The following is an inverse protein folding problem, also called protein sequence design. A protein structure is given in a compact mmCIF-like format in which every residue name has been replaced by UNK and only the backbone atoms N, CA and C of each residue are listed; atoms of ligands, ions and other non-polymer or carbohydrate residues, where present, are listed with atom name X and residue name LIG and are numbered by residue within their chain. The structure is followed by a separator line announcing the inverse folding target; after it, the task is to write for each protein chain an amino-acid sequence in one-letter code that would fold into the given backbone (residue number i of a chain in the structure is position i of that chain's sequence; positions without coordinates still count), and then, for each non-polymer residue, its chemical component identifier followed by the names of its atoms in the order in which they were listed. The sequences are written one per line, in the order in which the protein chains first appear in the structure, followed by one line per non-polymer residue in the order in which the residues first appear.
data_IF_874289716694
#
_entry.id   IF_874289716694
#
_cell.length_a   1.000
_cell.length_b   1.000
_cell.length_c   1.000
_cell.angle_alpha   90.00
_cell.angle_beta   90.00
_cell.angle_gamma   90.00
#
_symmetry.space_group_name_H-M   'P 1'
#
loop_
_entity.id
_entity.type
_entity.pdbx_description
1 polymer ?
#
# COMPACT_ATOMS: atom_id res chain seq x y z
N UNK A 1 4.24 -4.96 -7.04
CA UNK A 1 4.63 -5.45 -5.97
C UNK A 1 4.58 -7.24 -6.19
N UNK A 2 3.91 -7.63 -7.58
CA UNK A 2 3.95 -9.09 -8.09
C UNK A 2 5.38 -9.73 -8.27
N UNK A 3 5.66 -8.84 -9.27
CA UNK A 3 7.08 -9.66 -9.53
C UNK A 3 8.07 -9.74 -8.56
N UNK A 4 8.10 -8.54 -7.86
CA UNK A 4 8.95 -8.82 -6.24
C UNK A 4 8.64 -10.16 -5.60
N UNK A 5 7.28 -10.11 -5.54
CA UNK A 5 6.60 -11.22 -4.59
C UNK A 5 6.87 -12.79 -5.45
N UNK A 6 7.15 -12.87 -7.09
CA UNK A 6 7.65 -14.05 -7.62
C UNK A 6 9.46 -14.05 -6.80
N UNK A 7 9.85 -13.45 -7.28
CA UNK A 7 11.73 -13.12 -7.01
C UNK A 7 11.74 -14.31 -5.97
N UNK A 8 11.32 -13.72 -5.06
CA UNK A 8 11.36 -13.80 -3.12
C UNK A 8 10.43 -15.15 -3.10
N UNK A 9 9.47 -15.82 -3.40
CA UNK A 9 9.24 -16.64 -3.48
C UNK A 9 9.63 -17.77 -3.81
N UNK A 10 10.57 -17.61 -5.06
CA UNK A 10 11.12 -18.86 -5.21
C UNK A 10 13.11 -18.56 -5.54
N UNK A 11 13.24 -18.41 -4.19
CA UNK A 11 14.95 -18.13 -3.84
C UNK A 11 15.38 -17.62 -4.86
N UNK A 12 15.01 -16.31 -5.70
CA UNK A 12 15.85 -15.69 -6.95
C UNK A 12 16.79 -14.53 -6.25
N UNK A 13 16.58 -14.12 -4.97
CA UNK A 13 17.19 -13.35 -4.32
C UNK A 13 17.40 -13.56 -2.97
N UNK A 14 18.99 -13.08 -2.54
CA UNK A 14 19.17 -13.57 -1.34
C UNK A 14 18.62 -11.87 -0.22
N UNK A 15 18.79 -10.93 -0.34
CA UNK A 15 18.98 -9.49 0.74
C UNK A 15 17.58 -8.82 -0.27
N UNK A 16 16.88 -8.37 0.49
CA UNK A 16 15.75 -7.21 0.10
C UNK A 16 16.42 -5.79 1.13
N UNK A 17 16.24 -4.69 0.60
CA UNK A 17 16.57 -3.38 1.27
C UNK A 17 15.43 -2.47 0.67
N UNK A 18 14.57 -2.71 1.72
CA UNK A 18 13.15 -1.33 1.33
C UNK A 18 13.19 -0.31 2.47
N UNK A 19 11.97 0.56 1.78
CA UNK A 19 11.63 1.76 3.01
C UNK A 19 10.46 1.53 3.92
N UNK A 20 9.66 1.57 4.70
CA UNK A 20 8.98 1.40 6.12
C UNK A 20 7.73 1.41 4.71
N UNK A 21 7.66 2.22 3.67
CA UNK A 21 6.65 1.87 2.31
C UNK A 21 5.93 1.28 1.98
N UNK A 22 7.56 0.28 1.47
CA UNK A 22 7.52 -1.19 0.54
C UNK A 22 7.31 -1.71 1.65
N UNK A 23 7.34 -1.95 3.17
CA UNK A 23 7.03 -3.02 3.94
C UNK A 23 5.65 -2.77 3.88
N UNK A 24 5.46 -1.79 4.42
CA UNK A 24 3.55 -1.62 5.20
C UNK A 24 2.92 -1.85 3.76
N UNK A 25 3.29 -1.36 2.73
CA UNK A 25 2.10 -0.98 1.67
C UNK A 25 1.92 -2.80 1.12
N UNK A 26 2.80 -3.84 1.65
CA UNK A 26 2.64 -5.24 0.92
C UNK A 26 1.67 -5.97 1.74
N UNK A 27 1.78 -5.04 2.66
CA UNK A 27 0.81 -5.74 4.04
C UNK A 27 -0.61 -5.42 3.94
N UNK A 28 -0.68 -4.15 3.55
CA UNK A 28 -1.77 -3.49 3.54
C UNK A 28 -2.29 -4.33 2.15
N UNK A 29 -1.91 -4.57 1.47
CA UNK A 29 -2.49 -5.04 -0.06
C UNK A 29 -3.36 -6.51 0.18
N UNK A 30 -2.89 -7.34 1.83
CA UNK A 30 -3.21 -8.48 1.77
C UNK A 30 -4.99 -7.93 2.82
N UNK A 31 -4.81 -6.84 2.98
CA UNK A 31 -6.01 -6.19 4.06
C UNK A 31 -7.37 -5.75 2.88
N UNK A 32 -7.09 -5.12 2.02
CA UNK A 32 -7.68 -4.04 1.29
C UNK A 32 -6.48 -3.76 0.17
N UNK A 33 -7.88 -3.60 -0.99
CA UNK A 33 -7.09 -3.03 -2.32
C UNK A 33 -6.77 -1.85 -2.47
N UNK A 34 -5.53 -1.48 -3.57
CA UNK A 34 -5.63 0.03 -4.11
C UNK A 34 -6.11 0.17 -5.23
N UNK A 35 -6.73 1.53 -5.54
CA UNK A 35 -7.28 1.76 -7.26
C UNK A 35 -6.64 2.16 -8.05
N UNK A 36 -6.93 2.13 -9.06
CA UNK A 36 -6.16 3.44 -10.37
C UNK A 36 -6.81 4.77 -10.15
N UNK A 37 -5.95 5.78 -10.06
CA UNK A 37 -7.22 7.15 -10.26
C UNK A 37 -6.30 8.16 -11.19
N UNK A 38 -5.85 9.47 -11.00
CA UNK A 38 -5.14 10.18 -11.32
C UNK A 38 -4.40 11.01 -10.91
N UNK A 39 -3.38 11.45 -11.32
CA UNK A 39 -2.24 12.46 -11.02
C UNK A 39 -3.02 14.00 -10.81
N UNK A 40 -4.06 14.41 -11.57
CA UNK A 40 -4.94 15.66 -11.12
C UNK A 40 -5.57 15.49 -10.53
N UNK A 41 -5.93 14.83 -9.55
CA UNK A 41 -6.92 14.80 -8.61
C UNK A 41 -7.11 16.03 -7.48
N UNK A 42 -7.45 16.41 -7.05
CA UNK A 42 -7.41 17.73 -6.17
C UNK A 42 -6.97 17.05 -4.90
N UNK A 43 -6.26 17.63 -4.07
CA UNK A 43 -5.77 16.74 -2.88
C UNK A 43 -6.77 17.29 -1.88
N UNK A 44 -7.57 18.52 -1.91
CA UNK A 44 -8.46 19.17 -1.38
C UNK A 44 -9.66 18.10 -1.01
N UNK A 45 -10.06 17.43 -2.08
CA UNK A 45 -11.34 17.17 -2.52
C UNK A 45 -10.72 15.20 -1.59
N UNK A 46 -9.76 15.33 -2.27
CA UNK A 46 -9.32 13.62 -1.93
C UNK A 46 -8.74 13.45 -0.31
N UNK A 47 -8.57 14.57 0.14
CA UNK A 47 -8.44 14.46 1.74
C UNK A 47 -9.76 14.46 2.67
N UNK A 48 -11.07 15.37 1.83
CA UNK A 48 -11.74 15.62 2.73
C UNK A 48 -12.97 14.37 2.41
N UNK A 49 -12.79 13.25 1.32
CA UNK A 49 -13.15 11.79 0.97
C UNK A 49 -12.08 10.76 1.65
N UNK A 50 -11.19 10.91 2.71
CA UNK A 50 -10.40 10.08 3.15
C UNK A 50 -9.79 9.60 2.39
N UNK A 51 -9.24 9.67 1.33
CA UNK A 51 -8.94 9.26 -0.20
C UNK A 51 -7.32 9.46 0.21
N UNK A 52 -6.04 8.58 0.34
CA UNK A 52 -4.65 8.96 -0.04
C UNK A 52 -4.35 8.92 -1.33
N UNK A 53 -3.34 9.44 -2.08
CA UNK A 53 -3.10 9.49 -3.38
C UNK A 53 -1.70 9.13 -3.43
N UNK A 54 -0.94 8.52 -4.16
CA UNK A 54 0.28 7.82 -4.61
C UNK A 54 0.69 7.92 -5.78
N UNK A 55 1.41 9.36 -6.84
CA UNK A 55 1.09 9.07 -7.82
C UNK A 55 -0.22 9.51 -8.64
N UNK A 56 -0.51 8.05 -9.32
CA UNK A 56 -1.83 8.20 -10.09
C UNK A 56 -2.77 7.18 -9.27
N UNK A 57 -2.14 6.31 -8.20
CA UNK A 57 -2.97 5.38 -7.07
C UNK A 57 -3.60 6.07 -6.09
N UNK A 58 -4.84 5.76 -5.52
CA UNK A 58 -5.79 5.50 -4.55
C UNK A 58 -5.73 4.61 -3.77
N UNK A 59 -5.40 5.24 -2.49
CA UNK A 59 -5.48 4.58 -1.44
C UNK A 59 -6.69 4.78 0.07
N UNK A 60 -7.71 4.17 0.07
CA UNK A 60 -8.63 4.76 1.35
C UNK A 60 -8.37 4.94 2.66
N UNK A 61 -8.45 5.77 3.47
CA UNK A 61 -8.05 5.55 4.68
C UNK A 61 -8.04 4.62 5.76
N UNK A 62 -9.62 3.75 5.22
CA UNK A 62 -10.04 2.56 5.76
C UNK A 62 -8.61 1.90 6.08
N UNK A 63 -7.79 1.31 4.54
CA UNK A 63 -6.93 0.89 4.65
C UNK A 63 -5.71 0.94 5.75
N UNK A 64 -5.75 1.65 6.46
CA UNK A 64 -5.16 2.15 7.43
C UNK A 64 -5.39 1.81 8.81
N UNK A 65 -7.01 1.93 8.73
CA UNK A 65 -7.40 1.81 9.79
C UNK A 65 -7.47 0.27 10.26
N UNK A 66 -7.56 -0.96 9.13
CA UNK A 66 -7.51 -2.08 9.21
C UNK A 66 -5.83 -2.80 9.47
N UNK A 67 -5.01 -2.15 8.75
CA UNK A 67 -3.60 -2.06 9.04
C UNK A 67 -3.15 -1.84 10.65
N UNK A 68 -3.37 -1.09 11.09
CA UNK A 68 -3.65 -0.30 12.74
C UNK A 68 -4.05 -1.83 13.06
N UNK A 69 -5.78 -2.27 13.14
CA UNK A 69 -6.41 -3.19 13.64
C UNK A 69 -5.58 -4.40 13.34
N UNK A 70 -4.66 -4.97 12.58
CA UNK A 70 -3.63 -5.89 12.38
C UNK A 70 -2.74 -6.21 13.06
N UNK A 71 -1.87 -5.09 13.36
CA UNK A 71 -0.76 -4.93 13.54
C UNK A 71 -0.51 -4.74 15.08
N UNK A 72 -1.73 -3.73 15.87
CA UNK A 72 -1.66 -3.66 17.37
C UNK A 72 -1.70 -5.37 17.94
N UNK A 73 -2.37 -6.05 18.11
CA UNK A 73 -2.40 -7.48 18.38
C UNK A 73 -1.20 -8.33 18.60
N UNK A 74 -0.14 -7.81 17.54
CA UNK A 74 1.38 -8.73 17.43
C UNK A 74 2.43 -8.02 17.91
#
# INVERSE_FOLDING_TARGET
RESIRYLVQHNMVDVLVTTAGGVEEDLIKCLAPTYIGDFSLRGRELRQSGINRIGNLLVPNDNYCKFEDWLMPI
#
